data_IF_075580049330
#
_entry.id   IF_075580049330
#
_cell.length_a   1.000
_cell.length_b   1.000
_cell.length_c   1.000
_cell.angle_alpha   90.00
_cell.angle_beta   90.00
_cell.angle_gamma   90.00
#
_symmetry.space_group_name_H-M   'P 1'
#
loop_
_entity.id
_entity.type
_entity.pdbx_description
1 polymer ?
#
# COMPACT_ATOMS: atom_id res chain seq x y z
N UNK A 1 61.84 14.70 -6.18
CA UNK A 1 61.03 13.78 -6.77
C UNK A 1 59.47 14.36 -6.95
N UNK A 2 58.86 14.27 -8.10
CA UNK A 2 58.06 14.75 -8.76
C UNK A 2 56.79 14.39 -8.32
N UNK A 3 55.59 15.17 -7.70
CA UNK A 3 54.75 15.04 -6.76
C UNK A 3 53.70 14.89 -8.63
N UNK A 4 53.37 13.06 -8.56
CA UNK A 4 52.31 12.86 -9.54
C UNK A 4 51.41 13.31 -9.12
N UNK A 5 50.68 14.70 -9.79
CA UNK A 5 49.28 15.06 -10.15
C UNK A 5 48.33 13.93 -10.04
N UNK A 6 47.97 12.79 -9.43
CA UNK A 6 46.79 12.35 -9.86
C UNK A 6 45.69 12.95 -9.91
N UNK A 7 44.73 12.26 -11.22
CA UNK A 7 43.60 12.98 -11.67
C UNK A 7 42.52 12.73 -10.25
N UNK A 8 42.49 13.84 -9.51
CA UNK A 8 41.23 14.01 -8.06
C UNK A 8 39.97 14.17 -8.95
N UNK A 9 38.61 13.32 -8.88
CA UNK A 9 37.85 13.34 -9.42
C UNK A 9 36.99 14.75 -8.04
N UNK A 10 36.48 15.45 -8.69
CA UNK A 10 35.85 16.55 -7.59
C UNK A 10 34.36 15.81 -7.21
N UNK A 11 34.43 16.11 -5.38
CA UNK A 11 33.43 15.35 -4.91
C UNK A 11 32.47 15.88 -4.89
N UNK A 12 31.78 16.56 -5.72
CA UNK A 12 30.50 16.88 -6.66
C UNK A 12 30.44 15.72 -7.37
N UNK A 13 30.82 15.12 -8.29
CA UNK A 13 31.31 13.87 -9.03
C UNK A 13 30.86 12.70 -8.41
N UNK A 14 31.64 12.68 -7.26
CA UNK A 14 31.85 10.99 -6.55
C UNK A 14 30.09 11.56 -6.13
N UNK A 15 29.19 12.32 -5.32
CA UNK A 15 28.07 12.93 -5.07
C UNK A 15 27.06 12.14 -5.97
N UNK A 16 27.47 12.90 -6.88
CA UNK A 16 26.42 12.57 -8.43
C UNK A 16 26.85 10.93 -8.65
N UNK A 17 27.53 10.29 -8.78
CA UNK A 17 27.61 9.08 -9.00
C UNK A 17 27.12 8.15 -8.01
N UNK A 18 27.41 8.69 -6.56
CA UNK A 18 26.52 7.81 -5.60
C UNK A 18 24.66 7.82 -5.47
N UNK A 19 23.80 8.95 -5.86
CA UNK A 19 22.64 9.17 -6.81
C UNK A 19 22.17 9.01 -7.79
N UNK A 20 23.19 8.63 -8.30
CA UNK A 20 22.55 7.94 -9.64
C UNK A 20 22.65 6.24 -9.00
N UNK A 21 23.14 5.79 -7.95
CA UNK A 21 22.25 4.40 -7.56
C UNK A 21 21.02 4.41 -7.40
N UNK A 22 20.52 5.26 -7.22
CA UNK A 22 19.02 5.45 -7.26
C UNK A 22 18.17 5.11 -8.70
N UNK A 23 17.69 5.04 -9.46
CA UNK A 23 16.74 4.55 -10.45
C UNK A 23 15.86 5.79 -10.30
N UNK A 24 15.31 6.36 -11.39
CA UNK A 24 13.92 7.74 -11.91
C UNK A 24 12.76 7.39 -10.89
N UNK A 25 12.59 5.82 -10.96
CA UNK A 25 11.47 5.37 -10.52
C UNK A 25 11.38 3.98 -9.85
N UNK A 26 12.29 4.83 -8.33
CA UNK A 26 12.39 3.48 -7.36
C UNK A 26 11.57 2.85 -6.67
N UNK A 27 11.62 1.57 -6.23
CA UNK A 27 10.93 0.80 -5.45
C UNK A 27 10.15 1.38 -4.23
N UNK A 28 9.25 1.12 -3.29
CA UNK A 28 8.96 1.64 -2.51
C UNK A 28 9.93 1.69 -1.27
N UNK A 29 10.86 0.13 -1.06
CA UNK A 29 11.94 0.52 -0.44
C UNK A 29 12.63 -0.40 -0.93
N UNK A 30 13.98 -0.57 -1.17
CA UNK A 30 14.90 -1.39 -1.55
C UNK A 30 15.34 -2.62 -0.29
N UNK A 31 14.71 -3.80 -0.18
CA UNK A 31 15.26 -4.49 0.65
C UNK A 31 16.99 -4.63 1.18
N UNK A 32 17.36 -5.69 2.15
CA UNK A 32 18.47 -5.39 2.34
C UNK A 32 19.03 -6.11 1.21
N UNK A 33 18.94 -7.35 0.87
CA UNK A 33 19.34 -8.09 0.13
C UNK A 33 20.02 -7.34 -1.36
N UNK A 34 18.83 -6.29 -1.71
CA UNK A 34 19.06 -5.44 -3.02
C UNK A 34 20.22 -4.91 -3.15
N UNK A 35 20.87 -5.06 -4.18
CA UNK A 35 22.67 -4.97 -5.10
C UNK A 35 22.57 -2.78 -4.49
N UNK A 36 21.89 -2.47 -4.58
CA UNK A 36 21.65 -0.14 -4.08
C UNK A 36 21.43 -0.72 -3.03
N UNK A 37 21.10 -1.33 -2.10
CA UNK A 37 21.26 -1.77 -0.51
C UNK A 37 22.46 -1.65 -0.18
N UNK A 38 22.93 -2.97 -0.65
CA UNK A 38 24.76 -3.56 -0.51
C UNK A 38 25.59 -2.02 -0.61
N UNK A 39 25.15 -1.87 -2.22
CA UNK A 39 26.60 -0.56 -2.51
C UNK A 39 25.98 0.38 -1.67
N UNK A 40 24.59 1.46 -1.46
CA UNK A 40 24.78 1.99 0.21
C UNK A 40 25.78 1.76 1.43
N UNK A 41 25.26 0.47 1.88
CA UNK A 41 26.39 -0.03 3.03
C UNK A 41 27.70 0.16 2.97
N UNK A 42 28.06 -0.44 1.75
CA UNK A 42 29.55 -0.75 1.36
C UNK A 42 30.15 0.98 1.36
N UNK A 43 29.52 1.88 0.67
CA UNK A 43 29.92 3.49 0.83
C UNK A 43 30.04 3.78 2.05
N UNK A 44 29.73 3.51 2.81
CA UNK A 44 29.27 4.00 4.17
C UNK A 44 30.44 3.80 4.73
N UNK A 45 31.54 3.01 4.55
CA UNK A 45 32.25 2.15 5.38
C UNK A 45 33.60 2.87 4.46
N UNK A 46 33.91 3.72 3.36
CA UNK A 46 34.89 4.35 2.57
C UNK A 46 35.51 5.54 2.96
N UNK A 47 34.81 6.67 3.03
CA UNK A 47 35.09 8.12 3.66
C UNK A 47 33.58 8.75 4.33
N UNK A 48 34.37 9.80 5.28
CA UNK A 48 33.33 10.59 5.63
C UNK A 48 32.26 11.01 4.50
N UNK A 49 32.86 11.50 3.54
CA UNK A 49 31.92 12.48 2.39
C UNK A 49 31.08 11.56 1.37
N UNK A 50 31.84 9.77 1.52
CA UNK A 50 30.54 8.91 0.61
C UNK A 50 29.59 8.44 1.87
N UNK A 51 29.76 8.30 3.36
CA UNK A 51 29.12 7.87 4.56
C UNK A 51 28.23 8.93 4.48
N UNK A 52 28.28 10.07 4.72
CA UNK A 52 26.89 10.90 5.02
C UNK A 52 26.24 11.26 3.50
N UNK A 53 26.18 10.97 2.77
CA UNK A 53 25.93 10.60 0.93
C UNK A 53 24.98 9.56 1.41
N UNK A 54 25.64 8.46 1.49
CA UNK A 54 25.14 7.05 1.08
C UNK A 54 23.99 6.73 2.68
N UNK A 55 24.07 7.37 3.42
CA UNK A 55 23.43 7.12 4.66
C UNK A 55 22.43 7.87 4.81
N UNK A 56 22.05 8.74 4.20
CA UNK A 56 21.16 9.64 3.80
C UNK A 56 20.18 8.95 2.69
N UNK A 57 20.63 8.08 1.45
CA UNK A 57 20.30 7.49 0.45
C UNK A 57 19.49 6.26 1.00
N UNK A 58 20.15 5.61 2.03
CA UNK A 58 19.56 4.75 2.83
C UNK A 58 18.47 5.24 3.69
N UNK A 59 18.28 5.88 4.88
CA UNK A 59 17.65 6.36 5.25
C UNK A 59 16.20 6.73 4.29
N UNK A 60 16.51 7.36 3.11
CA UNK A 60 15.47 7.74 1.96
C UNK A 60 14.71 6.77 1.50
N UNK A 61 15.35 5.92 0.70
CA UNK A 61 14.77 4.92 -0.12
C UNK A 61 15.17 3.34 0.19
N UNK A 62 15.51 3.07 1.45
CA UNK A 62 16.05 1.57 1.96
C UNK A 62 15.46 1.43 3.70
N UNK A 63 14.26 1.89 3.31
CA UNK A 63 13.33 1.88 4.95
C UNK A 63 12.65 0.61 4.57
N UNK A 64 13.46 -0.94 4.73
CA UNK A 64 12.35 -1.82 4.69
C UNK A 64 12.52 -2.48 6.25
N UNK A 65 11.85 -2.43 6.92
CA UNK A 65 11.30 -2.71 8.69
C UNK A 65 10.69 -3.48 8.79
N UNK A 66 11.31 -4.73 8.45
CA UNK A 66 10.86 -6.07 8.56
C UNK A 66 10.76 -6.96 9.87
N UNK A 67 10.92 -6.05 10.86
CA UNK A 67 10.95 -6.55 12.56
C UNK A 67 10.88 -5.38 13.40
N UNK A 68 10.68 -5.89 14.65
CA UNK A 68 11.00 -4.85 15.83
C UNK A 68 12.09 -4.89 16.38
N UNK A 69 13.32 -5.92 16.19
CA UNK A 69 14.51 -5.62 16.28
C UNK A 69 14.79 -4.84 14.93
N UNK A 70 14.73 -4.48 13.88
CA UNK A 70 15.24 -3.50 12.96
C UNK A 70 14.64 -2.27 13.03
N UNK A 71 13.40 -2.30 13.81
CA UNK A 71 12.77 -0.79 13.74
C UNK A 71 13.55 -0.37 15.17
N UNK A 72 13.77 -1.34 15.95
CA UNK A 72 14.56 -0.59 17.33
C UNK A 72 16.40 -0.02 16.89
N UNK A 73 16.91 -0.66 16.07
CA UNK A 73 18.23 -0.24 15.77
C UNK A 73 18.07 1.21 14.59
N UNK A 74 16.93 1.12 13.87
CA UNK A 74 16.75 2.59 12.61
C UNK A 74 16.22 2.95 13.83
N UNK A 75 15.16 3.36 14.23
CA UNK A 75 14.68 4.26 14.77
C UNK A 75 15.29 5.46 15.50
N UNK A 76 16.53 5.12 16.37
CA UNK A 76 17.56 6.39 16.81
C UNK A 76 17.99 6.53 15.56
N UNK A 77 18.58 5.91 15.23
CA UNK A 77 18.97 6.87 13.60
C UNK A 77 17.93 8.08 12.70
N UNK A 78 17.23 7.76 12.44
CA UNK A 78 16.43 8.42 12.29
C UNK A 78 15.86 9.63 13.10
N UNK A 79 15.36 9.49 14.53
CA UNK A 79 15.66 10.36 15.46
C UNK A 79 16.79 11.66 15.43
N UNK A 80 17.77 10.21 15.28
CA UNK A 80 18.90 11.39 15.65
C UNK A 80 19.81 12.24 14.63
N UNK A 81 18.86 12.46 13.73
CA UNK A 81 19.80 13.06 12.39
C UNK A 81 19.14 14.80 13.13
N UNK A 82 20.79 15.57 13.44
CA UNK A 82 20.41 17.08 13.33
C UNK A 82 19.92 17.63 12.74
N UNK A 83 18.82 18.49 13.16
CA UNK A 83 17.71 19.53 12.67
C UNK A 83 18.18 20.43 10.69
N UNK A 84 19.44 19.99 10.79
CA UNK A 84 19.85 20.50 9.39
C UNK A 84 20.01 20.13 8.21
N UNK A 85 19.63 18.70 8.20
CA UNK A 85 19.60 17.95 7.28
C UNK A 85 18.63 16.53 7.29
N UNK A 86 17.45 16.91 7.88
CA UNK A 86 16.52 15.99 8.26
C UNK A 86 16.74 14.99 6.70
N UNK A 87 16.76 14.17 6.60
CA UNK A 87 16.91 12.93 5.54
C UNK A 87 14.98 12.74 5.59
N UNK A 88 14.20 13.02 4.65
CA UNK A 88 12.91 12.88 4.24
C UNK A 88 12.68 11.33 3.72
N UNK A 89 12.10 10.21 4.62
CA UNK A 89 11.92 9.17 3.58
C UNK A 89 10.70 9.53 3.21
N UNK A 90 10.44 8.63 1.59
CA UNK A 90 9.51 8.85 1.06
C UNK A 90 9.02 7.60 0.66
N UNK A 91 9.42 6.76 0.85
CA UNK A 91 8.46 4.83 0.68
C UNK A 91 9.17 4.01 2.15
N UNK A 92 8.28 3.35 2.18
CA UNK A 92 8.52 2.38 3.79
C UNK A 92 7.85 0.97 3.39
N UNK A 93 8.79 0.11 3.78
CA UNK A 93 7.94 -1.07 3.91
C UNK A 93 8.12 -1.16 5.47
N UNK A 94 6.82 -1.95 6.42
CA UNK A 94 7.03 -1.70 7.70
C UNK A 94 6.25 -3.35 8.31
N UNK A 95 6.84 -4.05 8.64
CA UNK A 95 5.89 -5.21 9.32
C UNK A 95 7.02 -5.39 10.22
N UNK A 96 6.51 -5.03 11.55
CA UNK A 96 7.38 -4.48 12.64
C UNK A 96 7.37 -6.12 13.61
N UNK A 97 5.72 -6.32 13.72
CA UNK A 97 5.21 -7.49 14.50
C UNK A 97 5.34 -8.74 14.23
N UNK A 98 5.23 -10.03 14.88
CA UNK A 98 5.58 -11.07 14.94
C UNK A 98 3.96 -11.34 13.63
N UNK A 99 4.28 -12.80 13.44
CA UNK A 99 3.45 -13.17 12.33
C UNK A 99 1.96 -13.31 13.02
N UNK A 100 1.41 -13.37 14.32
CA UNK A 100 0.59 -13.57 14.71
C UNK A 100 0.44 -12.98 15.65
N UNK A 101 0.41 -11.88 16.24
CA UNK A 101 0.78 -10.88 17.28
C UNK A 101 0.90 -9.58 17.02
N UNK A 102 -0.09 -8.85 17.34
CA UNK A 102 -0.04 -7.57 16.97
C UNK A 102 -0.05 -6.78 18.63
N UNK A 103 -0.11 -7.71 19.91
CA UNK A 103 0.19 -7.87 21.19
C UNK A 103 1.54 -7.10 21.78
N UNK A 104 2.37 -6.01 21.18
CA UNK A 104 3.96 -5.80 21.41
C UNK A 104 3.84 -4.15 21.06
N UNK A 105 3.34 -3.87 22.70
CA UNK A 105 3.40 -2.59 23.59
C UNK A 105 4.81 -1.99 23.29
N UNK A 106 5.86 -2.11 23.00
CA UNK A 106 6.60 -1.79 22.46
C UNK A 106 7.24 -1.01 21.02
N UNK A 107 6.74 -2.05 20.71
CA UNK A 107 6.99 -2.02 18.94
C UNK A 107 4.99 -0.99 18.31
N UNK A 108 4.25 -0.93 18.94
CA UNK A 108 3.05 -0.20 18.90
C UNK A 108 3.38 1.36 18.65
N UNK A 109 4.47 1.36 20.51
CA UNK A 109 5.10 2.80 21.15
C UNK A 109 6.10 3.35 19.52
N UNK A 110 7.09 2.40 19.27
CA UNK A 110 7.96 2.78 17.88
C UNK A 110 7.52 2.78 16.66
N UNK A 111 6.13 2.11 16.24
CA UNK A 111 5.38 2.64 14.72
C UNK A 111 4.74 4.20 15.13
N UNK A 112 4.02 4.67 16.51
CA UNK A 112 3.66 5.48 16.54
C UNK A 112 4.84 6.93 16.13
N UNK A 113 6.08 6.55 17.04
CA UNK A 113 7.13 7.60 16.74
C UNK A 113 7.43 7.75 15.75
N UNK A 114 7.70 7.06 14.90
CA UNK A 114 7.83 6.72 13.61
C UNK A 114 7.04 7.43 12.80
N UNK A 115 5.98 7.24 12.68
CA UNK A 115 5.05 7.49 12.07
C UNK A 115 4.92 9.24 12.38
N UNK A 116 5.15 9.71 13.72
CA UNK A 116 5.77 10.73 13.96
C UNK A 116 6.58 12.01 13.61
N UNK A 117 7.67 10.91 13.01
CA UNK A 117 8.73 11.95 12.00
C UNK A 117 8.61 11.81 11.02
N UNK A 118 7.80 10.77 10.49
CA UNK A 118 7.86 10.75 8.95
C UNK A 118 6.64 10.99 8.01
N UNK A 119 5.04 11.75 9.13
CA UNK A 119 4.33 11.58 8.24
C UNK A 119 4.32 13.32 7.58
N UNK A 120 5.34 14.00 7.16
CA UNK A 120 5.37 15.26 6.42
C UNK A 120 6.02 14.76 5.16
N UNK A 121 6.41 13.50 5.25
CA UNK A 121 7.38 12.73 4.16
C UNK A 121 7.27 12.00 3.51
N UNK A 122 6.33 11.02 4.54
CA UNK A 122 6.41 9.53 3.47
C UNK A 122 4.58 9.49 2.65
N UNK A 123 5.26 9.22 1.12
CA UNK A 123 4.11 9.23 -0.01
C UNK A 123 4.13 7.66 -0.40
N UNK A 124 4.80 6.93 0.09
CA UNK A 124 4.37 5.26 -0.67
C UNK A 124 4.73 4.45 0.54
N UNK A 125 3.29 3.18 1.54
CA UNK A 125 3.85 2.80 2.31
C UNK A 125 3.44 1.56 2.00
N UNK A 126 3.96 0.52 2.35
CA UNK A 126 3.34 -0.48 2.20
C UNK A 126 3.71 -1.53 3.54
N UNK A 127 2.78 -2.35 4.44
CA UNK A 127 2.67 -2.95 5.23
C UNK A 127 2.12 -4.13 4.97
N UNK A 128 2.67 -5.16 6.06
CA UNK A 128 3.22 -6.57 6.42
C UNK A 128 2.52 -6.54 7.54
N UNK A 129 1.41 -6.62 8.49
CA UNK A 129 1.06 -6.40 9.88
C UNK A 129 -0.39 -7.05 9.92
N UNK A 130 -0.36 -8.57 11.07
CA UNK A 130 -1.36 -8.78 11.67
C UNK A 130 -2.83 -7.88 12.16
N UNK A 131 -3.32 -6.80 11.59
CA UNK A 131 -4.03 -6.24 12.31
C UNK A 131 -5.29 -6.28 12.93
N UNK A 132 -5.56 -7.88 12.54
CA UNK A 132 -7.40 -8.58 12.71
C UNK A 132 -6.92 -9.56 13.24
N UNK A 133 -5.23 -9.66 14.43
CA UNK A 133 -5.24 -10.84 15.61
C UNK A 133 -5.49 -10.21 16.73
N UNK A 134 -5.67 -8.88 16.79
CA UNK A 134 -6.25 -8.16 17.79
C UNK A 134 -7.59 -7.21 17.83
N UNK A 135 -8.55 -7.76 18.03
CA UNK A 135 -10.08 -7.72 18.05
C UNK A 135 -9.93 -5.76 18.95
N UNK A 136 -11.04 -5.18 18.74
CA UNK A 136 -11.56 -3.75 19.28
C UNK A 136 -11.58 -4.46 21.05
N UNK A 137 -12.23 -5.59 21.41
CA UNK A 137 -12.95 -6.27 22.41
C UNK A 137 -12.14 -6.83 23.17
N UNK A 138 -11.04 -7.32 22.51
CA UNK A 138 -9.35 -7.81 23.07
C UNK A 138 -8.61 -7.06 23.55
N UNK A 139 -8.57 -5.92 22.42
CA UNK A 139 -7.68 -4.71 23.35
C UNK A 139 -7.68 -4.16 24.77
N UNK A 140 -7.34 -4.76 25.55
CA UNK A 140 -7.02 -4.41 26.77
C UNK A 140 -6.14 -3.64 27.25
N UNK A 141 -4.89 -3.23 26.62
CA UNK A 141 -3.64 -2.04 26.55
C UNK A 141 -4.10 -0.96 25.75
N UNK A 142 -4.99 -1.08 25.02
CA UNK A 142 -5.24 0.46 24.05
C UNK A 142 -4.58 0.49 22.90
N UNK A 143 -3.49 -0.32 22.13
CA UNK A 143 -2.93 -0.71 21.59
C UNK A 143 -3.35 -0.20 20.06
N UNK A 144 -4.96 -0.80 19.84
CA UNK A 144 -5.13 -0.04 18.28
C UNK A 144 -5.56 1.37 18.48
N UNK A 145 -5.68 1.97 19.25
CA UNK A 145 -6.08 3.55 19.43
C UNK A 145 -4.85 4.14 19.18
N UNK A 146 -3.70 3.86 19.36
CA UNK A 146 -2.09 4.41 19.12
C UNK A 146 -1.85 3.79 17.86
N UNK A 147 -2.14 2.89 16.80
CA UNK A 147 -1.64 2.46 16.17
C UNK A 147 -2.67 2.72 15.26
N UNK A 148 -3.99 3.44 15.06
CA UNK A 148 -5.08 3.93 14.39
C UNK A 148 -4.71 5.08 14.25
N UNK A 149 -3.91 5.83 15.52
CA UNK A 149 -3.63 7.32 15.02
C UNK A 149 -2.25 7.56 15.03
N UNK A 150 -1.61 6.65 14.75
CA UNK A 150 -0.07 6.43 14.03
C UNK A 150 -0.41 6.34 12.45
N UNK A 151 -1.57 5.66 11.69
CA UNK A 151 -1.61 5.62 10.48
C UNK A 151 -2.69 6.71 10.14
N UNK A 152 -3.77 7.46 10.71
CA UNK A 152 -3.86 8.64 10.59
C UNK A 152 -3.30 9.76 10.54
N UNK A 153 -2.36 9.67 10.70
CA UNK A 153 -1.51 10.91 10.61
C UNK A 153 -0.62 10.99 9.54
N UNK A 154 -0.52 9.83 8.51
CA UNK A 154 0.09 9.65 7.53
C UNK A 154 -0.57 10.19 6.70
N UNK A 155 -0.99 11.81 5.92
CA UNK A 155 -1.78 12.32 5.09
C UNK A 155 -1.12 12.89 4.23
N UNK A 156 0.19 12.81 3.94
CA UNK A 156 0.81 12.78 2.66
C UNK A 156 0.71 11.60 1.98
N UNK A 157 0.38 10.41 2.22
CA UNK A 157 0.17 9.03 1.71
C UNK A 157 -0.37 9.37 0.09
N UNK A 158 0.39 9.06 -0.84
CA UNK A 158 -0.34 8.59 -2.21
C UNK A 158 -0.02 7.29 -2.95
N UNK A 159 0.48 6.58 -2.48
CA UNK A 159 0.12 4.75 -2.40
C UNK A 159 0.67 3.92 -1.49
N UNK A 160 -0.55 2.96 -1.09
CA UNK A 160 -0.33 2.52 -0.16
C UNK A 160 -1.10 1.04 -0.24
N UNK A 161 -0.47 0.27 0.44
CA UNK A 161 -0.52 -1.65 -0.04
C UNK A 161 -1.02 -2.06 1.72
N UNK A 162 -2.07 -2.82 2.46
CA UNK A 162 -1.73 -3.71 3.42
C UNK A 162 -1.51 -5.27 2.27
N UNK A 163 -1.11 -5.97 3.00
CA UNK A 163 -0.73 -7.44 2.26
C UNK A 163 -1.38 -8.26 3.15
N UNK A 164 -1.64 -8.17 4.18
CA UNK A 164 -2.61 -8.81 4.81
C UNK A 164 -3.54 -9.01 5.32
N UNK A 165 -4.01 -7.69 5.25
CA UNK A 165 -5.87 -7.25 5.38
C UNK A 165 -5.98 -5.74 4.98
N UNK A 166 -7.17 -5.65 5.50
CA UNK A 166 -8.09 -4.33 4.85
C UNK A 166 -7.42 -2.72 5.22
N UNK A 167 -6.81 -2.88 6.30
CA UNK A 167 -5.49 -2.09 7.05
C UNK A 167 -7.37 -1.73 8.42
N UNK A 168 -7.48 -3.16 8.94
CA UNK A 168 -8.40 -3.58 9.83
C UNK A 168 -8.11 -2.86 11.47
N UNK A 169 -8.41 -1.31 11.54
CA UNK A 169 -7.92 -0.60 12.15
C UNK A 169 -8.97 0.18 13.65
N UNK A 170 -10.10 -0.71 13.32
CA UNK A 170 -11.09 0.22 14.12
C UNK A 170 -10.97 -0.22 15.52
N UNK A 171 -11.28 0.42 16.81
CA UNK A 171 -10.58 0.85 17.90
C UNK A 171 -12.34 0.40 18.74
N UNK A 172 -13.72 0.60 18.05
CA UNK A 172 -14.83 1.01 18.92
C UNK A 172 -15.66 -0.59 18.92
N UNK A 173 -16.10 -1.17 19.47
CA UNK A 173 -16.88 -2.38 19.56
C UNK A 173 -18.33 -2.04 18.66
N UNK A 174 -18.68 -0.83 18.51
CA UNK A 174 -20.06 -0.44 18.11
C UNK A 174 -19.57 0.65 17.76
N UNK A 175 -19.93 0.93 16.55
CA UNK A 175 -20.10 2.05 16.00
C UNK A 175 -19.37 2.30 14.52
N UNK A 176 -19.43 3.37 13.53
CA UNK A 176 -18.79 2.92 12.60
C UNK A 176 -17.58 4.39 12.28
N UNK A 177 -16.62 3.68 12.53
CA UNK A 177 -15.25 4.38 12.31
C UNK A 177 -15.27 4.50 10.91
N UNK A 178 -14.55 6.20 10.49
CA UNK A 178 -14.33 5.75 8.92
C UNK A 178 -13.06 4.97 8.54
N UNK A 179 -12.68 4.27 7.72
CA UNK A 179 -11.65 3.59 7.29
C UNK A 179 -10.09 4.40 7.03
N UNK A 180 -9.51 4.00 7.60
CA UNK A 180 -8.08 5.10 7.91
C UNK A 180 -7.63 5.44 6.64
N UNK A 181 -7.40 4.76 5.39
CA UNK A 181 -7.54 5.14 4.43
C UNK A 181 -8.16 6.35 3.70
N UNK A 182 -9.21 5.86 4.34
CA UNK A 182 -10.31 7.83 3.64
C UNK A 182 -9.95 9.04 4.10
N UNK A 183 -9.08 8.88 5.00
CA UNK A 183 -8.69 10.11 5.66
C UNK A 183 -7.15 10.77 4.87
N UNK A 184 -6.95 9.86 4.32
CA UNK A 184 -5.36 10.38 3.35
C UNK A 184 -6.18 11.02 1.74
N UNK A 185 -6.02 12.27 2.10
CA UNK A 185 -6.60 13.50 0.90
C UNK A 185 -5.85 13.31 -0.34
N UNK A 186 -4.52 12.59 -0.23
CA UNK A 186 -3.61 12.81 -1.67
C UNK A 186 -3.36 11.19 -1.99
N UNK A 187 -3.60 10.18 -1.38
CA UNK A 187 -4.08 8.72 -1.83
C UNK A 187 -4.72 8.82 -3.12
N UNK A 188 -3.53 8.07 -4.42
CA UNK A 188 -3.94 7.96 -5.42
C UNK A 188 -3.93 6.61 -6.10
N UNK A 189 -3.64 5.57 -4.96
CA UNK A 189 -3.07 4.25 -5.21
C UNK A 189 -3.26 3.56 -3.84
N UNK A 190 -4.73 2.52 -4.34
CA UNK A 190 -5.22 1.84 -2.69
C UNK A 190 -4.88 0.07 -3.12
N UNK A 191 -4.18 -0.60 -2.25
CA UNK A 191 -3.93 -2.43 -2.28
C UNK A 191 -4.66 -2.85 -0.74
N UNK A 192 -5.74 -3.60 -1.00
CA UNK A 192 -6.13 -3.82 0.34
C UNK A 192 -6.19 -5.68 -0.20
N UNK A 193 -6.14 -6.44 0.87
CA UNK A 193 -6.45 -8.07 1.10
C UNK A 193 -7.48 -7.79 1.98
N UNK A 194 -8.04 -9.37 1.20
CA UNK A 194 -9.48 -9.26 1.78
C UNK A 194 -10.42 -8.58 2.13
N UNK A 195 -10.66 -7.55 1.50
CA UNK A 195 -11.38 -6.72 1.63
C UNK A 195 -12.73 -7.23 1.17
N UNK A 196 -13.80 -7.19 2.43
CA UNK A 196 -15.36 -7.43 2.71
C UNK A 196 -16.08 -5.97 1.57
N UNK A 197 -16.22 -6.44 0.28
CA UNK A 197 -16.96 -4.87 -0.68
C UNK A 197 -18.27 -5.16 -0.80
N UNK A 198 -19.12 -5.81 -0.10
CA UNK A 198 -20.42 -5.43 0.17
C UNK A 198 -20.54 -4.70 1.12
N UNK A 199 -20.13 -4.48 2.21
CA UNK A 199 -20.14 -3.58 3.04
C UNK A 199 -20.39 -2.30 2.70
N UNK A 200 -21.45 -1.61 2.44
CA UNK A 200 -22.08 -0.25 2.49
C UNK A 200 -20.69 1.14 2.37
N UNK A 201 -19.97 0.63 3.81
CA UNK A 201 -19.22 1.79 4.46
C UNK A 201 -18.23 2.15 3.51
N UNK A 202 -17.28 0.95 3.03
CA UNK A 202 -16.79 0.34 1.85
C UNK A 202 -16.83 1.78 0.99
N UNK A 203 -17.47 1.74 0.30
CA UNK A 203 -17.81 2.78 -1.05
C UNK A 203 -17.96 3.93 -0.40
N UNK A 204 -18.96 4.19 0.71
CA UNK A 204 -19.57 5.52 1.07
C UNK A 204 -17.73 6.49 0.85
N UNK A 205 -17.05 5.73 1.45
CA UNK A 205 -15.75 6.62 2.13
C UNK A 205 -14.71 7.07 0.55
N UNK A 206 -15.19 6.11 -0.48
CA UNK A 206 -14.15 6.44 -1.60
C UNK A 206 -14.42 7.62 -1.98
N UNK A 207 -15.27 8.52 -2.19
CA UNK A 207 -15.32 10.01 -2.08
C UNK A 207 -14.64 10.90 -1.32
N UNK A 208 -14.18 10.18 0.03
CA UNK A 208 -12.79 10.86 0.47
C UNK A 208 -11.54 11.16 0.09
N UNK A 209 -11.55 10.16 -0.65
CA UNK A 209 -10.19 10.09 -1.83
C UNK A 209 -10.19 10.85 -3.21
N UNK A 210 -10.63 11.86 -3.29
CA UNK A 210 -10.64 12.56 -4.37
C UNK A 210 -9.71 12.12 -5.62
N UNK A 211 -8.28 12.30 -4.79
CA UNK A 211 -7.15 11.36 -6.01
C UNK A 211 -6.98 10.05 -6.10
N UNK A 212 -7.99 9.60 -6.15
CA UNK A 212 -7.89 7.89 -5.94
C UNK A 212 -8.10 7.67 -7.37
N UNK A 213 -7.16 6.88 -8.11
CA UNK A 213 -7.61 6.45 -9.30
C UNK A 213 -7.36 4.88 -9.79
N UNK A 214 -6.45 4.41 -8.85
CA UNK A 214 -5.98 2.64 -8.84
C UNK A 214 -6.60 2.26 -7.60
N UNK A 215 -7.51 1.16 -7.51
CA UNK A 215 -7.87 -0.15 -6.81
C UNK A 215 -7.22 -1.03 -6.88
N UNK A 216 -6.39 -2.01 -6.20
CA UNK A 216 -6.39 -3.13 -6.15
C UNK A 216 -7.21 -3.73 -4.99
N UNK A 217 -7.45 -5.30 -5.51
CA UNK A 217 -8.20 -5.78 -4.14
C UNK A 217 -8.20 -7.17 -4.67
N UNK A 218 -7.46 -7.54 -3.70
CA UNK A 218 -6.85 -9.15 -3.23
C UNK A 218 -7.04 -9.95 -2.54
N UNK A 219 -8.03 -11.25 -3.42
CA UNK A 219 -9.14 -11.97 -1.97
C UNK A 219 -9.90 -11.74 -1.61
N UNK A 220 -10.28 -10.50 -2.32
CA UNK A 220 -12.04 -9.30 -2.11
C UNK A 220 -13.21 -10.50 -1.33
N UNK A 221 -13.58 -10.37 -0.38
CA UNK A 221 -14.73 -11.20 -0.07
C UNK A 221 -15.87 -10.51 -0.80
N UNK A 222 -17.06 -11.28 -0.60
CA UNK A 222 -17.91 -11.42 -1.36
C UNK A 222 -18.20 -10.23 -2.52
N UNK A 223 -17.58 -10.61 -3.48
CA UNK A 223 -17.53 -10.01 -4.94
C UNK A 223 -18.67 -10.23 -5.56
N UNK A 224 -19.33 -11.28 -5.94
CA UNK A 224 -20.72 -12.23 -6.19
C UNK A 224 -22.30 -11.38 -5.26
N UNK A 225 -21.83 -11.13 -4.21
CA UNK A 225 -23.45 -10.71 -3.36
C UNK A 225 -23.26 -9.17 -3.25
N UNK A 226 -24.79 -9.20 -3.60
CA UNK A 226 -25.88 -7.92 -3.45
C UNK A 226 -25.24 -7.03 -3.19
N UNK A 227 -24.71 -5.67 -4.12
CA UNK A 227 -23.98 -4.80 -3.47
C UNK A 227 -25.36 -3.77 -2.41
N UNK A 228 -25.01 -3.03 -1.60
CA UNK A 228 -25.99 -2.35 -0.63
C UNK A 228 -26.68 -1.06 -1.46
N UNK A 229 -28.11 -1.09 -1.56
CA UNK A 229 -28.88 -0.19 -2.46
C UNK A 229 -29.10 0.72 -2.54
N UNK A 230 -28.36 1.80 -1.25
CA UNK A 230 -27.89 3.20 -1.29
C UNK A 230 -26.20 3.41 -1.82
N UNK A 231 -25.58 2.47 -2.13
CA UNK A 231 -24.19 2.44 -2.62
C UNK A 231 -24.45 2.48 -3.87
N UNK A 232 -25.42 1.92 -4.33
CA UNK A 232 -25.94 1.90 -6.25
C UNK A 232 -25.73 3.63 -6.61
N UNK A 233 -25.50 4.01 -7.51
CA UNK A 233 -25.29 5.19 -7.87
C UNK A 233 -24.90 6.57 -6.96
N UNK A 234 -23.90 6.06 -6.28
CA UNK A 234 -22.93 6.99 -5.38
C UNK A 234 -21.70 7.30 -6.57
N UNK A 235 -21.56 8.31 -6.60
CA UNK A 235 -20.31 8.45 -7.59
C UNK A 235 -19.03 8.27 -7.21
N UNK A 236 -18.97 7.31 -6.17
CA UNK A 236 -17.60 6.89 -6.09
C UNK A 236 -16.51 6.54 -6.92
N UNK A 237 -16.80 6.05 -8.30
CA UNK A 237 -16.11 6.31 -9.00
C UNK A 237 -15.32 7.43 -9.88
N UNK A 238 -16.20 8.42 -9.65
CA UNK A 238 -15.85 9.69 -10.14
C UNK A 238 -14.72 9.99 -10.14
N UNK A 239 -13.08 9.88 -9.66
CA UNK A 239 -11.79 9.71 -9.98
C UNK A 239 -10.89 8.46 -10.50
N UNK A 240 -11.78 7.19 -10.26
CA UNK A 240 -11.45 5.84 -10.13
C UNK A 240 -11.27 5.45 -11.69
N UNK A 241 -9.87 5.16 -12.40
CA UNK A 241 -9.14 4.89 -13.04
C UNK A 241 -9.47 3.28 -13.60
N UNK A 242 -8.58 2.58 -12.69
CA UNK A 242 -8.73 1.37 -12.68
C UNK A 242 -8.87 0.22 -11.37
N UNK A 243 -9.62 -0.51 -11.33
CA UNK A 243 -9.74 -1.71 -10.74
C UNK A 243 -9.45 -2.66 -10.59
N UNK A 244 -8.33 -3.37 -10.18
CA UNK A 244 -7.91 -4.71 -10.01
C UNK A 244 -8.33 -5.61 -8.99
N UNK A 245 -8.88 -6.61 -9.76
CA UNK A 245 -9.31 -7.94 -8.39
C UNK A 245 -7.95 -9.22 -8.88
N UNK A 246 -7.38 -9.24 -7.75
CA UNK A 246 -6.00 -10.38 -7.70
C UNK A 246 -6.88 -11.21 -7.13
N UNK A 247 -6.64 -12.50 -7.26
CA UNK A 247 -6.96 -13.85 -6.88
C UNK A 247 -6.02 -15.61 -7.86
N UNK A 248 -6.70 -16.45 -6.68
CA UNK A 248 -6.00 -17.59 -7.61
C UNK A 248 -7.10 -17.92 -8.98
N UNK A 249 -6.83 -18.93 -9.59
CA UNK A 249 -7.23 -19.38 -10.76
C UNK A 249 -9.05 -19.55 -10.51
N UNK A 250 -9.09 -20.73 -9.10
CA UNK A 250 -10.56 -21.65 -8.38
C UNK A 250 -11.21 -20.16 -7.88
N UNK A 251 -10.50 -19.27 -7.18
CA UNK A 251 -10.93 -17.66 -6.96
C UNK A 251 -12.01 -17.18 -8.17
N UNK A 252 -10.91 -16.45 -9.30
CA UNK A 252 -11.73 -16.20 -10.51
C UNK A 252 -12.88 -16.66 -11.13
N UNK A 253 -12.32 -18.31 -11.06
CA UNK A 253 -13.66 -19.30 -11.61
C UNK A 253 -14.78 -18.95 -10.94
N UNK A 254 -14.95 -18.77 -9.47
CA UNK A 254 -16.01 -18.78 -8.84
C UNK A 254 -16.85 -17.49 -8.76
N UNK A 255 -15.72 -15.95 -9.15
CA UNK A 255 -16.81 -15.18 -9.09
C UNK A 255 -16.95 -15.08 -10.58
N UNK A 256 -16.69 -15.81 -11.61
CA UNK A 256 -17.00 -15.35 -13.08
C UNK A 256 -18.49 -16.96 -13.18
N UNK A 257 -18.75 -17.90 -12.65
CA UNK A 257 -18.85 -18.97 -12.65
C UNK A 257 -20.39 -18.77 -12.03
N UNK A 258 -21.00 -17.94 -11.03
CA UNK A 258 -21.78 -17.60 -10.33
C UNK A 258 -22.36 -16.09 -10.86
N UNK A 259 -22.64 -16.63 -12.17
CA UNK A 259 -24.23 -15.92 -12.79
C UNK A 259 -25.49 -16.59 -11.97
N UNK A 260 -25.27 -16.63 -11.11
CA UNK A 260 -26.87 -16.79 -10.58
C UNK A 260 -27.95 -15.81 -10.83
N UNK A 261 -29.48 -15.81 -10.82
CA UNK A 261 -30.36 -14.83 -10.98
C UNK A 261 -29.61 -13.73 -10.45
N UNK A 262 -29.61 -12.58 -10.13
CA UNK A 262 -29.38 -11.34 -9.48
C UNK A 262 -28.04 -11.25 -9.10
N UNK A 263 -27.35 -11.85 -10.29
CA UNK A 263 -25.55 -11.51 -10.18
C UNK A 263 -25.73 -9.76 -10.75
N UNK A 264 -26.14 -9.05 -11.30
CA UNK A 264 -26.22 -7.61 -11.90
C UNK A 264 -26.33 -6.41 -10.57
N UNK A 265 -26.69 -7.35 -9.46
CA UNK A 265 -27.01 -6.77 -8.18
C UNK A 265 -25.49 -6.17 -7.42
N UNK A 266 -24.96 -7.53 -7.38
CA UNK A 266 -23.13 -7.64 -7.31
C UNK A 266 -22.34 -6.34 -7.35
N UNK A 267 -21.13 -6.56 -6.87
CA UNK A 267 -20.20 -5.49 -6.69
C UNK A 267 -19.91 -5.66 -8.20
N UNK A 268 -19.24 -6.78 -8.77
CA UNK A 268 -18.76 -7.16 -10.04
C UNK A 268 -19.82 -6.97 -11.52
N UNK A 269 -21.18 -6.87 -11.23
CA UNK A 269 -22.16 -7.00 -11.91
C UNK A 269 -21.68 -5.36 -12.08
N UNK A 270 -22.20 -4.81 -10.88
CA UNK A 270 -22.62 -3.15 -11.08
C UNK A 270 -21.48 -2.26 -11.31
N UNK A 271 -19.96 -3.03 -11.21
CA UNK A 271 -19.22 -2.22 -11.84
C UNK A 271 -18.89 -2.79 -13.40
N UNK A 272 -19.32 -3.47 -14.02
CA UNK A 272 -19.01 -4.48 -15.24
C UNK A 272 -20.59 -3.84 -15.84
N UNK A 273 -21.44 -3.64 -15.48
CA UNK A 273 -23.11 -3.18 -16.38
C UNK A 273 -22.53 -1.51 -16.83
N UNK A 274 -23.10 -1.52 -17.99
CA UNK A 274 -23.29 0.25 -18.37
C UNK A 274 -24.37 0.92 -17.10
N UNK A 275 -23.75 2.00 -16.60
CA UNK A 275 -24.87 2.27 -15.75
C UNK A 275 -25.97 3.37 -16.56
N UNK A 276 -27.18 3.44 -16.29
CA UNK A 276 -27.95 4.78 -17.04
C UNK A 276 -27.56 6.11 -16.66
N UNK A 277 -26.99 6.57 -18.07
CA UNK A 277 -26.96 8.03 -17.68
C UNK A 277 -28.00 8.71 -17.55
N UNK A 278 -28.34 9.31 -16.35
CA UNK A 278 -29.28 10.54 -15.99
C UNK A 278 -29.67 11.70 -16.81
N UNK A 279 -30.01 11.78 -17.87
CA UNK A 279 -30.34 12.53 -18.48
C UNK A 279 -30.87 13.70 -18.01
N UNK A 280 -30.16 14.95 -17.16
CA UNK A 280 -30.01 16.53 -16.94
C UNK A 280 -29.81 16.81 -18.13
N UNK A 281 -31.85 17.60 -18.40
CA UNK A 281 -31.75 18.76 -19.19
C UNK A 281 -30.60 19.64 -19.86
N UNK A 282 -29.47 19.71 -19.63
CA UNK A 282 -28.65 20.58 -20.05
C UNK A 282 -27.83 19.85 -20.82
N UNK A 283 -27.57 20.30 -22.07
CA UNK A 283 -26.81 19.85 -23.38
C UNK A 283 -25.73 19.62 -23.50
N UNK A 284 -24.79 19.19 -22.06
CA UNK A 284 -23.76 18.19 -22.11
C UNK A 284 -23.59 17.23 -21.80
N UNK A 285 -23.35 16.38 -22.98
CA UNK A 285 -22.78 14.92 -22.85
C UNK A 285 -21.42 14.63 -21.82
N UNK A 286 -21.32 14.49 -20.46
CA UNK A 286 -20.49 14.54 -19.89
C UNK A 286 -20.81 12.98 -19.78
N UNK A 287 -19.24 11.96 -20.76
CA UNK A 287 -19.43 10.82 -20.83
C UNK A 287 -18.50 10.41 -19.39
N UNK A 288 -19.74 10.22 -18.22
CA UNK A 288 -18.71 9.53 -17.05
C UNK A 288 -17.99 8.31 -17.47
N UNK A 289 -16.64 8.38 -17.77
CA UNK A 289 -15.62 6.97 -18.09
C UNK A 289 -15.68 6.30 -16.41
N UNK A 290 -16.25 5.15 -16.96
CA UNK A 290 -16.50 4.53 -15.69
C UNK A 290 -14.79 3.67 -15.58
N UNK A 291 -14.12 3.09 -14.57
CA UNK A 291 -13.16 2.88 -14.43
C UNK A 291 -13.00 1.16 -15.00
N UNK A 292 -11.83 0.64 -15.14
CA UNK A 292 -11.19 -0.33 -15.93
C UNK A 292 -11.50 -1.63 -15.00
N UNK A 293 -12.10 -2.74 -14.84
CA UNK A 293 -12.55 -3.49 -14.08
C UNK A 293 -11.44 -4.74 -15.04
N UNK A 294 -10.85 -5.12 -14.14
CA UNK A 294 -9.63 -6.13 -14.64
C UNK A 294 -9.45 -7.24 -13.47
N UNK A 295 -9.23 -8.48 -13.64
CA UNK A 295 -8.66 -9.16 -13.09
C UNK A 295 -6.90 -9.80 -13.37
N UNK A 296 -6.19 -10.49 -11.93
CA UNK A 296 -5.19 -10.67 -12.42
C UNK A 296 -4.93 -12.05 -11.93
N UNK A 297 -4.87 -13.56 -12.58
CA UNK A 297 -4.45 -14.44 -11.49
C UNK A 297 -3.55 -14.73 -11.29
N UNK A 298 -3.23 -15.08 -9.98
CA UNK A 298 -1.95 -15.65 -9.68
C UNK A 298 -2.01 -17.12 -9.72
N UNK A 299 -0.98 -17.54 -10.61
CA UNK A 299 -0.25 -18.67 -11.13
C UNK A 299 0.11 -19.84 -9.43
N UNK A 300 -1.09 -20.83 -9.33
CA UNK A 300 -0.90 -21.49 -7.98
C UNK A 300 -0.73 -23.24 -8.36
N UNK A 301 0.54 -23.31 -8.18
CA UNK A 301 0.17 -25.46 -7.72
C UNK A 301 -1.07 -25.69 -7.79
N UNK A 302 -1.43 -26.75 -8.08
CA UNK A 302 -2.82 -27.52 -7.33
C UNK A 302 -2.37 -28.16 -5.71
N UNK A 303 -1.14 -28.19 -5.69
CA UNK A 303 -0.52 -29.27 -5.02
C UNK A 303 -0.62 -28.37 -3.82
N UNK A 304 -0.82 -26.80 -4.18
CA UNK A 304 -0.19 -25.57 -2.92
C UNK A 304 -2.24 -24.46 -2.76
N UNK A 305 -2.98 -24.95 -3.25
CA UNK A 305 -3.97 -24.30 -3.40
C UNK A 305 -4.81 -24.12 -2.10
N UNK A 306 -4.30 -24.96 -0.63
CA UNK A 306 -4.66 -24.65 0.23
C UNK A 306 -3.23 -23.70 1.00
N UNK A 307 -2.23 -23.27 0.53
CA UNK A 307 -1.54 -22.13 0.45
C UNK A 307 -1.99 -20.88 0.39
N UNK A 308 -3.03 -20.91 -0.73
CA UNK A 308 -3.05 -20.07 -1.51
C UNK A 308 -3.27 -18.06 -0.77
N UNK A 309 -4.15 -17.90 0.02
CA UNK A 309 -4.08 -17.13 1.02
C UNK A 309 -2.69 -16.22 1.48
N UNK A 310 -1.43 -17.53 1.48
CA UNK A 310 -0.14 -17.11 1.64
C UNK A 310 0.82 -16.77 0.07
N UNK A 311 0.35 -17.26 0.03
CA UNK A 311 1.16 -16.93 -1.55
C UNK A 311 0.60 -16.03 -2.15
N UNK A 312 -0.65 -15.64 -2.30
CA UNK A 312 -1.55 -14.18 -2.47
C UNK A 312 -1.09 -12.87 -1.64
N UNK A 313 -0.97 -13.12 -0.31
CA UNK A 313 0.07 -12.63 0.39
C UNK A 313 1.45 -11.75 0.49
N UNK A 314 2.65 -13.09 0.25
CA UNK A 314 3.76 -12.96 -0.03
C UNK A 314 3.63 -12.10 -1.46
N UNK A 315 3.10 -12.59 -2.59
CA UNK A 315 3.05 -11.82 -4.08
C UNK A 315 2.21 -10.36 -4.01
N UNK A 316 1.24 -9.87 -3.23
CA UNK A 316 0.88 -8.57 -3.56
C UNK A 316 1.85 -7.62 -2.69
N UNK A 317 2.57 -8.37 -1.85
CA UNK A 317 3.48 -7.58 -0.88
C UNK A 317 4.91 -7.36 -1.43
N UNK A 318 4.95 -8.27 -2.01
CA UNK A 318 6.44 -8.04 -3.11
C UNK A 318 6.30 -7.14 -4.68
N UNK A 319 5.45 -7.15 -5.37
CA UNK A 319 4.94 -6.29 -6.53
C UNK A 319 4.68 -4.51 -5.71
N UNK A 320 3.93 -5.13 -4.29
CA UNK A 320 3.88 -3.28 -3.95
C UNK A 320 5.08 -3.04 -3.68
N UNK A 321 5.89 -3.89 -2.71
CA UNK A 321 7.40 -3.28 -2.42
C UNK A 321 8.30 -2.75 -3.41
N UNK A 322 8.10 -3.53 -4.46
CA UNK A 322 8.51 -3.28 -6.11
C UNK A 322 8.34 -1.79 -6.90
N UNK A 323 7.22 -1.58 -6.72
CA UNK A 323 6.06 -0.72 -7.61
C UNK A 323 5.53 -0.79 -8.07
N UNK A 324 5.67 -1.85 -8.28
CA UNK A 324 5.21 -2.57 -9.97
C UNK A 324 3.50 -3.21 -9.93
N UNK A 325 3.11 -2.91 -8.55
CA UNK A 325 1.51 -3.35 -8.40
C UNK A 325 0.29 -2.74 -9.13
N UNK A 326 0.85 -1.22 -9.69
CA UNK A 326 -0.06 -0.70 -9.71
C UNK A 326 -0.40 -0.88 -11.52
N UNK A 327 1.04 -1.17 -12.29
CA UNK A 327 1.19 -1.26 -13.72
C UNK A 327 0.82 -2.52 -14.32
N UNK A 328 0.36 -4.07 -13.28
CA UNK A 328 0.43 -5.23 -13.44
C UNK A 328 -0.77 -5.18 -14.67
N UNK A 329 -0.10 -6.11 -15.97
CA UNK A 329 -0.97 -6.60 -16.85
C UNK A 329 -2.29 -7.17 -16.38
N UNK A 330 -3.48 -6.50 -16.39
CA UNK A 330 -5.04 -7.01 -15.90
C UNK A 330 -5.38 -7.67 -17.00
N UNK A 331 -6.58 -8.95 -17.04
CA UNK A 331 -7.13 -8.94 -17.83
C UNK A 331 -8.61 -8.42 -17.81
N UNK A 332 -9.68 -8.41 -19.04
CA UNK A 332 -10.74 -7.46 -18.74
C UNK A 332 -11.64 -8.81 -18.35
N UNK A 333 -12.62 -7.92 -17.43
CA UNK A 333 -14.03 -9.07 -17.29
C UNK A 333 -15.05 -9.19 -18.42
N UNK A 334 -14.49 -10.00 -19.25
CA UNK A 334 -15.97 -9.94 -20.22
C UNK A 334 -17.26 -10.40 -19.82
N UNK A 335 -18.30 -9.86 -19.72
CA UNK A 335 -19.22 -10.28 -19.06
C UNK A 335 -20.14 -10.03 -20.18
N UNK A 336 -20.29 -11.36 -21.65
CA UNK A 336 -21.01 -11.51 -22.38
C UNK A 336 -22.63 -11.30 -21.95
N UNK A 337 -23.43 -10.89 -22.38
CA UNK A 337 -25.21 -11.02 -22.15
C UNK A 337 -25.78 -12.44 -22.39
#
# INVERSE_FOLDING_TARGET
>A
MSKRNMPHLPAEVILQVIQCLIPSEPPVAFPPEHSVTQALISLTLVSSLTHQAAKRLLLKHCLYLNSGQRLDLVLPQLLGDDQKQQTQPTGLFLAPFPVQSLEEPLVVTQVDLLSSHICGSLRRLVIDMPLRDLGPYEDEQGLRKIIRAAFVRLTQLEEFCSARDELYCDTMQRGIEPPVWSLWPRLKCLALYNAAVEWREFWRFLPACPNLTHLVLTRADYLTDPMDPDAVGLAWWSSLKRILIVNGASGHLSDLRLREPGWETSVVGQLGLPQPTVESESNKLTVELKPSLEYFCIDVPPEKEDDLPDICQEWVCEQATRGTLWDLPGSRYVLHD
#
